data_IF_637367383060
#
_entry.id   IF_637367383060
#
_cell.length_a   1.000
_cell.length_b   1.000
_cell.length_c   1.000
_cell.angle_alpha   90.00
_cell.angle_beta   90.00
_cell.angle_gamma   90.00
#
_symmetry.space_group_name_H-M   'P 1'
#
loop_
_entity.id
_entity.type
_entity.pdbx_description
1 polymer ?
#
# COMPACT_ATOMS: atom_id res chain seq x y z
N UNK A 1 33.23 4.43 68.72
CA UNK A 1 32.72 3.63 67.82
C UNK A 1 31.59 3.89 66.76
N UNK A 2 32.08 3.49 65.52
CA UNK A 2 31.39 3.64 64.46
C UNK A 2 30.99 2.84 63.68
N UNK A 3 29.20 2.93 63.43
CA UNK A 3 29.15 2.20 62.89
C UNK A 3 28.77 2.79 61.68
N UNK A 4 29.33 1.45 60.63
CA UNK A 4 29.04 1.65 59.33
C UNK A 4 27.98 0.90 59.12
N UNK A 5 26.91 1.25 58.70
CA UNK A 5 25.90 0.80 58.04
C UNK A 5 25.96 0.17 56.44
N UNK A 6 26.89 -0.99 56.45
CA UNK A 6 26.68 -1.36 55.15
C UNK A 6 25.16 -2.15 54.07
N UNK A 7 24.82 -0.70 53.06
CA UNK A 7 23.91 -1.17 52.52
C UNK A 7 23.55 -2.35 51.30
N UNK A 8 23.20 -3.29 51.60
CA UNK A 8 22.96 -4.32 50.94
C UNK A 8 22.29 -3.69 49.68
N UNK A 9 23.06 -3.45 48.71
CA UNK A 9 22.87 -3.55 47.53
C UNK A 9 21.73 -4.71 46.83
N UNK A 10 20.51 -4.12 46.45
CA UNK A 10 20.12 -5.84 46.19
C UNK A 10 20.01 -5.53 44.67
N UNK A 11 20.54 -6.50 44.09
CA UNK A 11 21.03 -6.55 42.84
C UNK A 11 19.72 -6.48 41.96
N UNK A 12 18.68 -7.22 42.29
CA UNK A 12 16.97 -6.91 41.39
C UNK A 12 16.70 -5.50 41.30
N UNK A 13 17.16 -4.47 42.06
CA UNK A 13 16.76 -3.10 41.91
C UNK A 13 17.60 -2.44 40.92
N UNK A 14 19.09 -3.18 40.72
CA UNK A 14 19.75 -2.25 39.98
C UNK A 14 18.84 -3.47 38.54
N UNK A 15 19.03 -4.16 37.93
CA UNK A 15 18.82 -4.91 36.84
C UNK A 15 17.23 -4.17 36.52
N UNK A 16 16.14 -3.82 36.96
CA UNK A 16 15.04 -3.50 36.28
C UNK A 16 15.49 -2.01 36.48
N UNK A 17 16.47 -1.26 37.19
CA UNK A 17 16.92 0.12 36.42
C UNK A 17 17.97 0.14 35.35
N UNK A 18 18.49 -0.60 35.24
CA UNK A 18 19.42 -0.58 33.95
C UNK A 18 17.98 -1.83 32.53
N UNK A 19 17.57 -2.26 33.07
CA UNK A 19 16.28 -2.29 31.26
C UNK A 19 15.62 -1.59 31.17
N UNK A 20 15.26 -0.39 32.53
CA UNK A 20 14.39 0.94 32.35
C UNK A 20 15.21 1.82 31.30
N UNK A 21 16.52 2.10 32.02
CA UNK A 21 17.18 2.74 31.26
C UNK A 21 17.96 2.69 29.89
N UNK A 22 17.82 0.91 29.55
CA UNK A 22 18.31 0.85 27.94
C UNK A 22 17.20 0.74 27.30
N UNK A 23 16.03 0.70 27.70
CA UNK A 23 14.81 0.85 27.22
C UNK A 23 14.65 2.58 26.95
N UNK A 24 14.55 3.43 27.74
CA UNK A 24 14.69 4.98 27.40
C UNK A 24 15.42 5.15 26.84
N UNK A 25 16.99 4.86 26.74
CA UNK A 25 17.72 4.75 25.78
C UNK A 25 17.92 4.45 24.25
N UNK A 26 17.24 3.18 23.86
CA UNK A 26 16.10 2.68 22.67
C UNK A 26 15.52 3.76 22.36
N UNK A 27 14.76 4.23 23.00
CA UNK A 27 13.15 5.04 23.00
C UNK A 27 13.67 6.47 22.12
N UNK A 28 14.93 6.91 23.32
CA UNK A 28 15.99 8.06 22.94
C UNK A 28 16.15 8.08 21.23
N UNK A 29 17.05 7.14 20.85
CA UNK A 29 17.79 6.59 19.62
C UNK A 29 16.64 6.59 18.57
N UNK A 30 15.18 5.86 18.83
CA UNK A 30 14.30 5.29 18.03
C UNK A 30 13.92 6.35 16.70
N UNK A 31 13.66 7.79 17.10
CA UNK A 31 13.71 8.72 16.01
C UNK A 31 14.54 8.90 14.98
N UNK A 32 15.69 8.68 15.59
CA UNK A 32 17.07 8.86 14.86
C UNK A 32 17.31 7.56 13.98
N UNK A 33 16.95 6.67 14.14
CA UNK A 33 17.38 5.64 13.91
C UNK A 33 15.80 4.82 12.57
N UNK A 34 14.81 5.47 13.07
CA UNK A 34 13.59 5.66 11.87
C UNK A 34 13.70 6.50 10.99
N UNK A 35 14.29 7.65 11.40
CA UNK A 35 14.66 8.54 10.04
C UNK A 35 15.97 8.31 9.05
N UNK A 36 16.72 7.57 9.90
CA UNK A 36 17.90 6.95 9.08
C UNK A 36 17.80 5.84 8.21
N UNK A 37 16.46 4.91 8.34
CA UNK A 37 16.48 3.61 7.81
C UNK A 37 15.26 4.56 6.91
N UNK A 38 14.34 5.69 6.84
CA UNK A 38 13.58 5.81 5.90
C UNK A 38 14.45 6.59 4.82
N UNK A 39 15.36 7.10 5.09
CA UNK A 39 16.82 7.86 3.63
C UNK A 39 17.38 6.65 3.54
N UNK A 40 17.27 5.61 3.66
CA UNK A 40 18.26 4.50 3.10
C UNK A 40 17.09 3.82 2.38
N UNK A 41 15.73 3.77 2.71
CA UNK A 41 14.81 3.63 1.93
C UNK A 41 14.33 4.47 0.46
N UNK A 42 14.74 5.57 0.52
CA UNK A 42 14.87 6.77 -0.53
C UNK A 42 15.77 6.39 -1.47
N UNK A 43 16.70 6.30 -0.98
CA UNK A 43 17.79 5.89 -2.16
C UNK A 43 18.16 4.82 -2.60
N UNK A 44 17.54 3.43 -1.89
CA UNK A 44 17.59 2.71 -2.53
C UNK A 44 15.92 2.64 -3.74
N UNK A 45 15.06 3.39 -3.08
CA UNK A 45 14.13 3.78 -4.30
C UNK A 45 14.49 4.62 -5.41
N UNK A 46 15.38 5.58 -5.22
CA UNK A 46 15.54 6.34 -5.99
C UNK A 46 16.69 5.52 -7.37
N UNK A 47 17.39 4.60 -6.37
CA UNK A 47 18.40 3.73 -7.43
C UNK A 47 17.40 3.20 -8.50
N UNK A 48 16.37 3.01 -8.12
CA UNK A 48 15.69 1.36 -8.76
C UNK A 48 14.27 2.38 -9.47
N UNK A 49 14.15 3.35 -9.12
CA UNK A 49 13.23 4.37 -9.77
C UNK A 49 13.95 5.01 -11.22
N UNK A 50 15.27 5.19 -11.53
CA UNK A 50 15.90 5.17 -12.68
C UNK A 50 15.72 4.25 -13.81
N UNK A 51 15.68 2.78 -13.42
CA UNK A 51 15.42 1.75 -14.33
C UNK A 51 13.84 2.32 -15.43
N UNK A 52 14.56 1.82 -16.61
CA UNK A 52 13.36 2.46 -17.49
C UNK A 52 11.86 1.00 -17.57
N UNK A 53 12.24 0.06 -17.04
CA UNK A 53 11.91 -0.99 -16.43
C UNK A 53 10.57 -1.15 -15.74
N UNK A 54 11.05 0.17 -14.75
CA UNK A 54 9.18 0.33 -13.81
C UNK A 54 8.43 1.34 -14.47
N UNK A 55 9.00 1.91 -15.11
CA UNK A 55 8.03 3.23 -15.51
C UNK A 55 6.85 1.98 -16.51
N UNK A 56 7.29 1.34 -17.50
CA UNK A 56 6.52 0.09 -18.69
C UNK A 56 5.68 -0.71 -17.40
N UNK A 57 5.97 -1.43 -16.47
CA UNK A 57 5.96 -2.01 -15.57
C UNK A 57 4.37 -1.41 -15.14
N UNK A 58 4.71 -0.34 -14.19
CA UNK A 58 3.85 0.76 -13.44
C UNK A 58 2.59 1.02 -14.68
N UNK A 59 2.60 1.31 -15.86
CA UNK A 59 1.86 1.33 -16.97
C UNK A 59 0.98 0.39 -17.38
N UNK A 60 1.74 -0.90 -17.35
CA UNK A 60 0.97 -2.34 -17.74
C UNK A 60 0.11 -2.26 -16.80
N UNK A 61 0.63 -2.42 -15.24
CA UNK A 61 -0.49 -2.37 -14.27
C UNK A 61 -1.45 -1.76 -14.03
N UNK A 62 -1.76 -0.27 -14.48
CA UNK A 62 -2.74 0.42 -14.92
C UNK A 62 -3.46 0.24 -15.78
N UNK A 63 -2.62 -0.45 -17.17
CA UNK A 63 -3.78 -0.94 -18.01
C UNK A 63 -4.75 -2.22 -17.80
N UNK A 64 -3.81 -3.03 -16.61
CA UNK A 64 -4.69 -4.17 -16.51
C UNK A 64 -5.77 -4.02 -15.30
N UNK A 65 -5.31 -3.14 -14.47
CA UNK A 65 -6.32 -2.73 -13.68
C UNK A 65 -7.92 -2.44 -14.10
N UNK A 66 -7.74 -0.87 -15.29
CA UNK A 66 -8.44 -0.42 -15.99
C UNK A 66 -9.30 -1.58 -16.70
N UNK A 67 -8.74 -2.61 -17.54
CA UNK A 67 -9.31 -3.65 -17.92
C UNK A 67 -10.13 -4.45 -17.14
N UNK A 68 -9.67 -4.35 -16.18
CA UNK A 68 -10.49 -5.38 -14.91
C UNK A 68 -11.52 -4.70 -14.67
N UNK A 69 -11.40 -3.67 -14.33
CA UNK A 69 -12.56 -2.93 -13.82
C UNK A 69 -13.81 -2.14 -14.50
N UNK A 70 -13.08 -2.22 -16.02
CA UNK A 70 -14.20 -2.45 -17.23
C UNK A 70 -14.96 -3.18 -17.36
N UNK A 71 -14.14 -4.41 -16.96
CA UNK A 71 -15.03 -5.73 -17.39
C UNK A 71 -16.01 -5.48 -16.37
N UNK A 72 -15.72 -5.69 -14.71
CA UNK A 72 -16.73 -5.48 -13.80
C UNK A 72 -17.76 -4.30 -13.89
N UNK A 73 -17.23 -3.41 -14.44
CA UNK A 73 -18.88 -2.13 -14.84
C UNK A 73 -19.95 -3.02 -16.31
N UNK A 74 -19.13 -3.35 -17.09
CA UNK A 74 -19.75 -4.27 -17.96
C UNK A 74 -20.92 -5.53 -17.82
N UNK A 75 -20.65 -5.75 -16.28
CA UNK A 75 -21.06 -6.89 -15.74
C UNK A 75 -21.71 -6.02 -14.61
N UNK A 76 -21.79 -5.40 -14.55
CA UNK A 76 -22.52 -4.17 -13.42
C UNK A 76 -24.45 -4.20 -13.77
N UNK A 77 -24.92 -5.29 -13.70
CA UNK A 77 -26.31 -5.73 -13.40
C UNK A 77 -26.72 -5.52 -11.97
N UNK A 78 -28.22 -5.24 -11.49
CA UNK A 78 -28.25 -5.00 -10.45
C UNK A 78 -28.37 -6.54 -10.30
N UNK A 79 -27.35 -6.99 -8.99
CA UNK A 79 -27.00 -8.75 -9.59
C UNK A 79 -27.49 -9.41 -8.30
N UNK A 80 -27.73 -10.41 -8.66
CA UNK A 80 -28.57 -11.58 -7.21
C UNK A 80 -27.63 -11.43 -6.96
N UNK A 81 -28.08 -12.20 -5.22
CA UNK A 81 -27.92 -12.35 -3.87
C UNK A 81 -26.44 -13.93 -4.20
N UNK A 82 -25.11 -13.18 -4.29
CA UNK A 82 -24.06 -14.50 -4.58
C UNK A 82 -23.82 -14.57 -5.98
N UNK A 83 -23.10 -13.59 -6.36
CA UNK A 83 -22.37 -13.57 -8.07
C UNK A 83 -21.13 -13.67 -7.54
N UNK A 84 -20.33 -14.91 -7.98
CA UNK A 84 -18.97 -15.42 -7.53
C UNK A 84 -17.87 -14.13 -8.76
N UNK A 85 -18.94 -14.04 -9.69
CA UNK A 85 -17.49 -13.51 -11.24
C UNK A 85 -17.00 -12.26 -10.60
N UNK A 86 -17.33 -11.40 -9.90
CA UNK A 86 -16.36 -10.12 -9.44
C UNK A 86 -15.31 -11.24 -8.53
N UNK A 87 -15.44 -12.03 -8.21
CA UNK A 87 -14.20 -12.63 -7.41
C UNK A 87 -13.52 -13.33 -8.25
N UNK A 88 -13.60 -14.03 -8.61
CA UNK A 88 -12.80 -14.91 -10.21
C UNK A 88 -12.37 -12.88 -11.27
N UNK A 89 -12.70 -12.07 -11.29
CA UNK A 89 -12.48 -11.67 -11.85
C UNK A 89 -11.10 -11.11 -11.79
N UNK A 90 -11.11 -11.09 -9.77
CA UNK A 90 -10.38 -10.38 -8.81
C UNK A 90 -9.00 -11.14 -8.86
N UNK A 91 -9.33 -12.44 -8.94
CA UNK A 91 -8.19 -13.09 -8.94
C UNK A 91 -7.30 -13.33 -10.00
N UNK A 92 -8.38 -13.05 -11.29
CA UNK A 92 -7.67 -13.13 -12.84
C UNK A 92 -7.07 -11.91 -12.79
N UNK A 93 -7.10 -10.96 -12.31
CA UNK A 93 -6.88 -9.34 -12.33
C UNK A 93 -5.23 -9.62 -11.24
N UNK A 94 -5.33 -10.09 -10.21
CA UNK A 94 -4.15 -10.19 -9.25
C UNK A 94 -2.92 -11.19 -10.34
N UNK A 95 -3.30 -12.28 -10.95
CA UNK A 95 -2.41 -12.83 -11.79
C UNK A 95 -2.15 -11.89 -12.90
N UNK A 96 -2.70 -11.46 -13.38
CA UNK A 96 -2.84 -10.90 -14.28
C UNK A 96 -1.39 -9.51 -14.42
N UNK A 97 -1.60 -8.74 -12.62
CA UNK A 97 -0.37 -7.90 -11.96
C UNK A 97 0.70 -8.38 -12.06
N UNK A 98 0.54 -9.82 -11.42
CA UNK A 98 1.70 -10.29 -11.08
C UNK A 98 2.31 -10.65 -12.38
N UNK A 99 1.83 -11.61 -13.68
CA UNK A 99 2.66 -11.45 -14.73
C UNK A 99 3.48 -10.11 -15.36
N UNK A 100 2.88 -9.13 -15.47
CA UNK A 100 2.60 -7.76 -15.86
C UNK A 100 4.23 -7.62 -15.41
N UNK A 101 4.02 -7.40 -14.07
CA UNK A 101 5.21 -6.98 -13.19
C UNK A 101 6.46 -7.76 -13.41
N UNK A 102 6.10 -9.70 -13.89
CA UNK A 102 7.29 -10.18 -13.92
C UNK A 102 7.79 -10.19 -15.50
N UNK A 103 6.36 -9.44 -16.43
CA UNK A 103 7.58 -9.46 -17.16
C UNK A 103 7.88 -8.30 -18.03
N UNK A 104 7.77 -7.20 -17.69
CA UNK A 104 8.14 -5.66 -16.91
C UNK A 104 9.41 -5.61 -16.25
N UNK A 105 9.44 -6.03 -14.99
CA UNK A 105 10.27 -5.81 -13.97
C UNK A 105 10.74 -6.87 -13.89
N UNK A 106 11.11 -7.85 -14.00
CA UNK A 106 11.49 -9.26 -14.24
C UNK A 106 11.19 -10.18 -13.03
N UNK A 107 12.19 -11.35 -13.29
CA UNK A 107 12.07 -12.66 -12.31
C UNK A 107 11.84 -12.25 -10.81
N UNK A 108 13.34 -11.63 -10.43
CA UNK A 108 13.11 -11.03 -8.80
C UNK A 108 12.31 -10.16 -8.46
N UNK A 109 11.64 -9.46 -9.45
CA UNK A 109 11.30 -7.98 -8.80
C UNK A 109 11.48 -7.35 -7.48
N UNK A 110 10.40 -8.54 -6.57
CA UNK A 110 9.88 -8.41 -5.39
C UNK A 110 10.84 -8.30 -4.49
N UNK A 111 12.20 -8.62 -4.66
CA UNK A 111 13.59 -8.77 -3.95
C UNK A 111 14.60 -8.28 -4.64
N UNK A 112 14.23 -6.97 -5.26
CA UNK A 112 15.32 -6.26 -5.65
C UNK A 112 16.33 -5.69 -4.90
N UNK A 113 15.66 -4.72 -4.14
CA UNK A 113 15.94 -4.22 -2.57
C UNK A 113 14.91 -4.27 -1.33
N UNK A 114 15.31 -3.38 -0.59
CA UNK A 114 14.33 -3.35 0.46
C UNK A 114 13.26 -2.13 0.29
N UNK A 115 13.33 -1.28 -0.79
CA UNK A 115 11.94 -0.24 -0.32
C UNK A 115 11.37 -0.76 -1.31
N UNK A 116 11.55 -1.68 -2.67
CA UNK A 116 10.71 -2.54 -3.80
C UNK A 116 10.15 -4.14 -2.69
N UNK A 117 11.07 -4.40 -1.89
CA UNK A 117 10.16 -5.35 -0.61
C UNK A 117 9.14 -4.70 -0.18
N UNK A 118 9.55 -3.39 0.54
CA UNK A 118 8.17 -2.40 1.29
C UNK A 118 7.30 -2.18 0.94
N UNK A 119 7.21 -1.75 -0.54
CA UNK A 119 6.15 -1.32 -0.90
C UNK A 119 5.50 -2.98 -1.41
N UNK A 120 6.18 -4.13 -1.78
CA UNK A 120 5.35 -5.21 -2.37
C UNK A 120 4.47 -6.01 -1.40
N UNK A 121 5.44 -5.81 0.18
CA UNK A 121 3.95 -6.02 1.42
C UNK A 121 3.13 -5.08 1.23
N UNK A 122 3.03 -3.54 1.47
CA UNK A 122 2.11 -2.90 1.44
C UNK A 122 1.04 -3.00 0.34
N UNK A 123 1.32 -3.60 -0.42
CA UNK A 123 0.53 -3.77 -1.92
C UNK A 123 0.02 -4.78 -1.79
N UNK A 124 0.40 -5.63 -1.25
CA UNK A 124 0.08 -7.23 -0.66
C UNK A 124 -1.10 -7.14 0.54
N UNK A 125 -0.62 -6.09 1.14
CA UNK A 125 -1.52 -5.64 2.40
C UNK A 125 -3.35 -5.33 1.92
N UNK A 126 -2.51 -4.46 1.14
CA UNK A 126 -3.68 -3.39 0.41
C UNK A 126 -4.52 -4.49 0.15
N UNK A 127 -4.32 -5.27 -0.94
CA UNK A 127 -4.75 -6.91 -1.74
C UNK A 127 -5.81 -7.48 -0.81
N UNK A 128 -4.94 -7.87 -0.04
CA UNK A 128 -5.13 -8.71 1.07
C UNK A 128 -6.54 -7.67 1.97
N UNK A 129 -6.49 -6.67 2.14
CA UNK A 129 -8.03 -5.97 2.78
C UNK A 129 -8.76 -5.85 1.79
N UNK A 130 -8.74 -5.38 0.36
CA UNK A 130 -9.76 -5.22 -0.51
C UNK A 130 -10.80 -5.96 -0.99
N UNK A 131 -9.86 -7.30 -0.60
CA UNK A 131 -10.42 -8.80 -1.11
C UNK A 131 -11.20 -9.25 -0.20
N UNK A 132 -10.57 -9.06 1.03
CA UNK A 132 -11.74 -9.24 2.40
C UNK A 132 -12.77 -8.08 2.75
N UNK A 133 -12.82 -6.97 2.35
CA UNK A 133 -14.29 -6.26 1.81
C UNK A 133 -14.97 -6.58 0.86
N UNK A 134 -14.64 -7.56 -0.38
CA UNK A 134 -15.53 -7.67 -1.06
C UNK A 134 -16.36 -9.03 -1.05
N UNK A 135 -15.51 -9.90 -0.14
CA UNK A 135 -16.57 -11.05 0.29
C UNK A 135 -17.02 -10.86 1.78
N UNK A 136 -16.37 -9.87 2.05
CA UNK A 136 -17.66 -9.54 3.28
C UNK A 136 -18.95 -9.02 2.60
N UNK A 137 -18.88 -7.91 1.91
CA UNK A 137 -19.60 -7.39 1.57
C UNK A 137 -20.93 -8.76 0.37
N UNK A 138 -20.17 -9.60 -0.52
CA UNK A 138 -20.43 -10.60 -0.77
C UNK A 138 -21.68 -11.26 -0.05
N UNK A 139 -21.17 -11.93 1.17
CA UNK A 139 -21.21 -12.64 2.15
C UNK A 139 -22.47 -12.04 2.98
N UNK A 140 -22.54 -10.63 3.15
CA UNK A 140 -23.45 -9.87 4.19
C UNK A 140 -25.25 -9.99 3.41
N UNK A 141 -24.67 -9.57 1.74
CA UNK A 141 -25.74 -9.15 0.82
C UNK A 141 -25.60 -7.92 1.03
N UNK A 142 -26.33 -7.71 -0.48
CA UNK A 142 -25.61 -6.55 -1.48
C UNK A 142 -26.80 -5.05 -1.05
N UNK A 143 -27.27 -4.77 -0.24
CA UNK A 143 -27.95 -3.26 0.56
C UNK A 143 -27.53 -2.12 -0.07
N UNK A 144 -26.24 -1.98 0.46
CA UNK A 144 -25.59 -0.86 0.05
C UNK A 144 -23.81 -1.06 -0.63
N UNK A 145 -23.41 -0.39 -1.59
CA UNK A 145 -22.40 -0.46 -2.11
C UNK A 145 -21.25 0.38 -0.92
N UNK A 146 -21.17 -0.01 -0.20
CA UNK A 146 -20.44 0.80 0.91
C UNK A 146 -18.87 0.13 0.91
N UNK A 147 -18.67 -1.04 0.24
CA UNK A 147 -17.48 -1.53 -0.16
C UNK A 147 -16.76 -0.67 -0.42
N UNK A 148 -17.31 0.30 -1.89
CA UNK A 148 -16.52 0.49 -2.64
C UNK A 148 -15.96 1.88 -2.36
N UNK A 149 -16.44 2.72 -1.30
CA UNK A 149 -15.82 3.89 -0.51
C UNK A 149 -14.39 2.94 0.25
N UNK A 150 -15.00 2.02 1.07
CA UNK A 150 -13.48 1.14 1.64
C UNK A 150 -12.48 1.00 0.65
N UNK A 151 -12.73 0.75 -0.68
CA UNK A 151 -11.39 0.47 -1.12
C UNK A 151 -10.77 1.80 -1.84
N UNK A 152 -11.80 3.01 -1.87
CA UNK A 152 -10.68 4.55 -2.14
C UNK A 152 -10.33 4.62 -0.56
N UNK A 153 -10.59 4.42 0.37
CA UNK A 153 -9.65 4.51 1.72
C UNK A 153 -8.33 3.41 1.60
N UNK A 154 -8.79 2.87 1.10
CA UNK A 154 -7.43 1.81 1.12
C UNK A 154 -6.42 1.93 0.09
N UNK A 155 -6.82 2.33 -1.19
CA UNK A 155 -6.04 3.08 -1.94
C UNK A 155 -5.06 4.68 -1.37
N UNK A 156 -5.91 5.46 -0.83
CA UNK A 156 -5.54 7.15 -0.05
C UNK A 156 -4.82 6.62 0.55
N UNK A 157 -4.97 5.48 1.50
CA UNK A 157 -3.92 5.35 2.51
C UNK A 157 -2.54 4.26 2.09
N UNK A 158 -2.85 3.04 1.08
CA UNK A 158 -1.70 3.00 0.32
C UNK A 158 -0.61 3.90 -0.34
N UNK A 159 -1.26 5.11 -0.74
CA UNK A 159 -0.21 6.26 -1.09
C UNK A 159 -0.38 6.94 -0.53
N UNK A 160 -0.68 7.35 0.92
CA UNK A 160 -0.06 7.76 1.83
C UNK A 160 1.27 7.55 2.44
N UNK A 161 1.01 6.05 2.39
CA UNK A 161 2.30 5.47 3.22
C UNK A 161 3.34 5.40 2.34
N UNK A 162 3.18 5.08 0.80
CA UNK A 162 4.28 5.58 -0.25
C UNK A 162 5.03 7.18 -0.26
N UNK A 163 3.96 8.41 0.27
CA UNK A 163 4.15 9.50 0.16
C UNK A 163 4.87 9.81 1.68
N UNK A 164 5.29 9.35 2.90
CA UNK A 164 5.33 9.00 4.22
C UNK A 164 6.83 8.61 3.71
N UNK A 165 6.78 7.37 3.07
CA UNK A 165 7.89 6.45 3.42
C UNK A 165 8.83 7.01 2.61
N UNK A 166 8.46 7.27 1.05
CA UNK A 166 9.37 7.66 -0.28
C UNK A 166 9.85 9.40 -0.52
N UNK A 167 8.31 9.76 -1.09
CA UNK A 167 8.32 10.76 -1.64
C UNK A 167 7.32 11.64 -1.45
N UNK A 168 7.07 13.09 -1.41
CA UNK A 168 5.54 13.92 -1.07
C UNK A 168 4.79 13.48 -2.20
N UNK A 169 5.73 13.42 -3.11
CA UNK A 169 4.62 13.46 -4.52
C UNK A 169 3.86 12.21 -4.78
N UNK A 170 4.06 11.34 -3.89
CA UNK A 170 2.87 10.17 -3.89
C UNK A 170 1.50 10.62 -2.94
N UNK A 171 1.48 12.32 -2.52
CA UNK A 171 0.27 12.39 -1.80
C UNK A 171 -0.11 13.03 -2.82
N UNK A 172 -0.16 13.58 -4.29
CA UNK A 172 -0.92 13.07 -5.48
C UNK A 172 -1.68 12.57 -5.77
N UNK A 173 -1.26 11.48 -6.23
CA UNK A 173 -2.29 10.00 -5.95
C UNK A 173 -3.16 9.74 -4.67
N UNK A 174 -2.75 9.99 -3.09
CA UNK A 174 -3.59 10.06 -2.18
C UNK A 174 -4.87 10.56 -2.10
N UNK A 175 -4.47 12.37 -2.37
CA UNK A 175 -5.62 12.89 -2.52
C UNK A 175 -6.75 12.58 -3.66
N UNK A 176 -6.16 12.49 -5.38
CA UNK A 176 -6.67 11.24 -6.02
C UNK A 176 -7.38 10.59 -5.45
N UNK A 177 -7.27 9.55 -5.11
CA UNK A 177 -8.14 8.35 -4.25
C UNK A 177 -9.08 8.63 -3.67
N UNK A 178 -8.73 9.69 -2.83
CA UNK A 178 -9.84 10.34 -1.56
C UNK A 178 -10.82 10.83 -2.40
N UNK A 179 -10.13 11.81 -3.56
CA UNK A 179 -11.81 12.45 -4.42
C UNK A 179 -12.29 11.50 -5.26
N UNK A 180 -11.50 10.22 -5.30
CA UNK A 180 -12.41 8.88 -6.36
C UNK A 180 -13.51 8.62 -5.49
N UNK A 181 -13.26 8.39 -4.51
CA UNK A 181 -14.19 7.61 -3.60
C UNK A 181 -15.70 8.53 -3.56
N UNK A 182 -14.99 9.83 -3.81
CA UNK A 182 -16.33 10.96 -3.57
C UNK A 182 -17.43 10.78 -4.98
N UNK A 183 -16.31 10.72 -6.07
CA UNK A 183 -17.19 10.40 -7.34
C UNK A 183 -17.86 9.42 -7.40
N UNK A 184 -17.00 8.36 -7.00
CA UNK A 184 -18.14 7.17 -6.95
C UNK A 184 -19.08 6.84 -6.00
N UNK A 185 -19.29 7.63 -5.22
CA UNK A 185 -20.57 7.85 -4.65
C UNK A 185 -21.32 8.64 -5.38
N UNK A 186 -21.13 9.56 -5.62
CA UNK A 186 -21.74 10.97 -6.41
C UNK A 186 -22.59 10.00 -7.97
N UNK A 187 -21.41 9.01 -8.34
CA UNK A 187 -21.85 8.58 -9.91
C UNK A 187 -21.85 6.95 -9.76
N UNK A 188 -22.46 6.50 -8.58
CA UNK A 188 -22.29 4.83 -7.94
C UNK A 188 -22.82 3.94 -9.34
N UNK A 189 -23.59 4.32 -10.09
CA UNK A 189 -23.64 3.17 -11.20
C UNK A 189 -22.07 2.96 -12.22
N UNK A 190 -21.23 3.96 -12.43
CA UNK A 190 -20.34 4.29 -12.92
C UNK A 190 -18.94 3.47 -12.26
N UNK A 191 -18.94 3.75 -10.94
CA UNK A 191 -17.98 3.56 -10.04
C UNK A 191 -16.78 2.62 -10.04
N UNK A 192 -16.84 1.60 -10.94
CA UNK A 192 -16.16 0.80 -11.01
C UNK A 192 -14.98 1.38 -12.14
N UNK A 193 -15.45 2.22 -13.59
CA UNK A 193 -15.04 2.65 -14.57
C UNK A 193 -14.50 3.32 -14.05
N UNK A 194 -15.00 4.92 -13.37
CA UNK A 194 -14.26 5.93 -12.29
C UNK A 194 -12.80 5.20 -11.22
N UNK A 195 -13.04 4.14 -10.81
CA UNK A 195 -11.93 3.96 -10.09
C UNK A 195 -10.85 2.90 -10.64
N UNK A 196 -10.90 2.49 -11.58
CA UNK A 196 -10.20 1.57 -13.12
C UNK A 196 -9.71 2.93 -13.40
N UNK A 197 -10.45 3.86 -13.70
CA UNK A 197 -9.29 5.17 -14.69
C UNK A 197 -8.58 5.65 -13.36
N UNK A 198 -9.06 6.42 -12.51
CA UNK A 198 -8.19 6.57 -11.76
C UNK A 198 -7.12 5.53 -10.90
N UNK A 199 -7.26 4.82 -10.70
CA UNK A 199 -5.98 3.87 -10.71
C UNK A 199 -4.66 3.52 -12.09
N UNK A 200 -5.25 3.71 -13.24
CA UNK A 200 -4.84 3.95 -14.37
C UNK A 200 -3.94 5.30 -14.13
N UNK A 201 -4.51 6.11 -14.23
CA UNK A 201 -3.81 7.44 -14.06
C UNK A 201 -3.28 7.94 -13.03
N UNK A 202 -3.60 7.33 -11.92
CA UNK A 202 -2.41 7.26 -10.75
C UNK A 202 -0.96 6.71 -11.08
N UNK A 203 -0.96 5.23 -11.83
CA UNK A 203 0.13 4.83 -12.25
C UNK A 203 0.92 5.40 -13.31
N UNK A 204 0.33 5.61 -14.61
CA UNK A 204 0.60 6.25 -15.27
C UNK A 204 1.31 7.61 -15.00
N UNK A 205 0.73 8.26 -14.10
CA UNK A 205 1.24 9.89 -13.93
C UNK A 205 2.73 9.28 -12.89
N UNK A 206 2.28 8.43 -12.12
CA UNK A 206 4.13 8.29 -11.31
C UNK A 206 5.11 7.60 -12.45
N UNK A 207 4.66 6.89 -13.37
CA UNK A 207 5.41 6.22 -14.67
C UNK A 207 5.76 7.52 -15.30
N UNK A 208 5.21 8.67 -15.65
CA UNK A 208 5.88 9.92 -16.46
C UNK A 208 6.71 10.87 -15.50
N UNK A 209 5.95 10.65 -14.28
CA UNK A 209 7.08 11.42 -13.49
C UNK A 209 8.27 10.92 -13.40
N UNK A 210 8.95 9.63 -13.43
CA UNK A 210 9.80 8.39 -13.84
C UNK A 210 10.67 9.10 -14.93
N UNK A 211 10.10 9.06 -16.16
CA UNK A 211 10.57 9.61 -17.36
C UNK A 211 11.27 10.52 -17.00
N UNK A 212 10.27 11.72 -16.66
CA UNK A 212 11.17 13.13 -16.71
C UNK A 212 11.81 13.26 -15.64
N UNK A 213 12.41 12.52 -14.83
CA UNK A 213 13.81 12.96 -13.74
C UNK A 213 14.89 11.94 -14.31
N UNK A 214 14.88 11.53 -15.58
CA UNK A 214 16.16 11.37 -16.04
C UNK A 214 16.62 12.09 -17.12
#
# INVERSE_FOLDING_TARGET
>A
MAIVAQQKANPRANVGISEDRAARASAQDAPAALAAWRTLLREDMAREMADARWSRALMGVGVVHLSAFLVCQALAEPVSRRDLRYLAIWFVELVAVFVTMRMFAGRHWIRRNAAVAVVAKLWTTFLILSFNVVSLNSLVGIEHPWFKAVWCTLSTFFFASLAWLFTPLFFIPAVQMWATGLLMATFDPYAYAIYGVSWCLALCGVAANLRRGR
#
